data_IF_539241829621
#
_entry.id   IF_539241829621
#
_cell.length_a   1.000
_cell.length_b   1.000
_cell.length_c   1.000
_cell.angle_alpha   90.00
_cell.angle_beta   90.00
_cell.angle_gamma   90.00
#
_symmetry.space_group_name_H-M   'P 1'
#
loop_
_entity.id
_entity.type
_entity.pdbx_description
1 polymer ?
#
# COMPACT_ATOMS: atom_id res chain seq x y z
N UNK A 1 -1.52 -4.78 23.76
CA UNK A 1 -2.67 -5.72 23.27
C UNK A 1 -2.21 -5.16 21.46
N UNK A 2 -2.79 -5.54 20.52
CA UNK A 2 -2.17 -5.35 19.06
C UNK A 2 -3.55 -4.84 18.25
N UNK A 3 -4.78 -4.46 18.97
CA UNK A 3 -6.06 -4.27 18.44
C UNK A 3 -5.57 -2.89 17.56
N UNK A 4 -5.02 -1.79 18.27
CA UNK A 4 -5.39 -0.98 17.54
C UNK A 4 -3.94 -0.45 16.51
N UNK A 5 -3.25 -1.58 16.62
CA UNK A 5 -2.25 -1.28 15.35
C UNK A 5 -3.00 -2.06 14.03
N UNK A 6 -3.77 -3.12 14.36
CA UNK A 6 -4.75 -4.05 13.42
C UNK A 6 -6.03 -2.99 12.76
N UNK A 7 -6.59 -2.08 14.10
CA UNK A 7 -7.24 -1.49 13.60
C UNK A 7 -6.96 -0.39 12.60
N UNK A 8 -5.95 -0.01 12.87
CA UNK A 8 -4.72 1.45 12.25
C UNK A 8 -4.79 0.62 10.78
N UNK A 9 -4.31 -0.39 10.66
CA UNK A 9 -3.93 -0.84 9.41
C UNK A 9 -4.98 -1.23 8.37
N UNK A 10 -5.61 -1.98 9.35
CA UNK A 10 -7.37 -1.82 8.21
C UNK A 10 -7.94 -0.65 7.81
N UNK A 11 -7.96 0.35 8.57
CA UNK A 11 -8.25 2.19 8.27
C UNK A 11 -7.11 2.47 6.74
N UNK A 12 -6.17 1.97 7.04
CA UNK A 12 -4.52 2.74 6.03
C UNK A 12 -5.04 1.56 4.85
N UNK A 13 -5.57 0.17 4.36
CA UNK A 13 -6.30 -0.64 3.70
C UNK A 13 -7.25 0.24 3.02
N UNK A 14 -8.38 0.68 3.52
CA UNK A 14 -9.22 0.97 3.02
C UNK A 14 -9.55 2.45 2.51
N UNK A 15 -8.55 3.11 3.31
CA UNK A 15 -8.17 4.37 2.87
C UNK A 15 -7.39 4.76 1.58
N UNK A 16 -6.68 3.98 1.62
CA UNK A 16 -5.56 3.80 0.12
C UNK A 16 -6.31 3.28 -1.01
N UNK A 17 -7.02 2.25 -0.56
CA UNK A 17 -7.85 1.56 -1.53
C UNK A 17 -9.02 2.27 -2.45
N UNK A 18 -9.27 3.52 -1.36
CA UNK A 18 -10.32 4.06 -1.91
C UNK A 18 -9.58 5.25 -2.61
N UNK A 19 -8.54 6.13 -2.11
CA UNK A 19 -8.12 6.94 -2.48
C UNK A 19 -7.39 6.83 -3.72
N UNK A 20 -6.69 5.38 -4.01
CA UNK A 20 -6.13 5.38 -5.62
C UNK A 20 -7.13 4.42 -5.87
N UNK A 21 -8.11 4.01 -6.09
CA UNK A 21 -9.03 2.96 -6.91
C UNK A 21 -8.32 1.53 -7.01
N UNK A 22 -7.75 1.17 -6.02
CA UNK A 22 -7.33 -0.36 -5.83
C UNK A 22 -7.74 -1.46 -5.50
N UNK A 23 -7.32 -2.46 -6.21
CA UNK A 23 -8.41 -3.95 -5.24
C UNK A 23 -8.03 -3.75 -3.71
N UNK A 24 -8.57 -5.00 -3.14
CA UNK A 24 -8.02 -4.81 -1.67
C UNK A 24 -6.58 -5.73 -1.43
N UNK A 25 -6.39 -6.72 -2.47
CA UNK A 25 -4.96 -6.84 -1.76
C UNK A 25 -3.69 -6.24 -2.50
N UNK A 26 -3.56 -5.42 -3.42
CA UNK A 26 -3.04 -3.90 -3.87
C UNK A 26 -3.25 -3.31 -2.80
N UNK A 27 -3.91 -2.72 -2.23
CA UNK A 27 -3.97 -1.51 -1.19
C UNK A 27 -3.86 -2.61 -0.10
N UNK A 28 -3.63 -3.35 0.45
CA UNK A 28 -3.15 -4.04 1.71
C UNK A 28 -1.61 -4.41 1.45
N UNK A 29 -0.56 -4.58 0.23
CA UNK A 29 0.61 -3.95 0.19
C UNK A 29 0.94 -3.13 0.11
N UNK A 30 0.56 -1.88 -0.23
CA UNK A 30 0.37 -0.31 -0.35
C UNK A 30 0.74 0.30 0.84
N UNK A 31 -1.10 -0.02 1.47
CA UNK A 31 -0.97 0.84 3.01
C UNK A 31 0.19 0.20 3.77
N UNK A 32 0.93 -1.32 3.82
CA UNK A 32 1.23 -2.03 4.60
C UNK A 32 3.22 -1.32 4.44
N UNK A 33 3.21 -1.17 3.05
CA UNK A 33 4.58 -0.46 2.79
C UNK A 33 4.39 0.61 3.08
N UNK A 34 4.01 1.81 2.64
CA UNK A 34 3.84 3.17 3.97
C UNK A 34 3.48 2.85 4.91
N UNK A 35 3.24 2.32 6.22
CA UNK A 35 2.65 1.89 7.06
C UNK A 35 4.01 2.02 7.65
N UNK A 36 4.83 0.99 7.05
CA UNK A 36 6.48 0.74 7.78
C UNK A 36 7.39 1.64 7.22
N UNK A 37 7.12 2.20 6.34
CA UNK A 37 7.99 2.90 5.28
C UNK A 37 9.30 2.31 4.97
N UNK A 38 8.75 0.86 4.04
CA UNK A 38 8.99 0.09 3.30
C UNK A 38 8.87 0.55 2.08
N UNK A 39 10.91 0.05 1.15
CA UNK A 39 9.67 0.03 -0.16
C UNK A 39 9.37 -0.48 -0.47
N UNK A 40 8.84 -0.28 -2.11
CA UNK A 40 8.27 -1.80 -2.74
C UNK A 40 8.09 -1.72 -3.64
N UNK A 41 8.73 -3.05 -4.52
CA UNK A 41 9.32 -3.13 -5.81
C UNK A 41 8.55 -4.37 -6.26
N UNK A 42 7.83 -3.88 -7.68
CA UNK A 42 7.14 -4.40 -8.52
C UNK A 42 6.76 -4.13 -9.47
N UNK A 43 6.77 -5.75 -10.51
CA UNK A 43 6.29 -5.34 -12.01
C UNK A 43 4.97 -4.59 -12.28
N UNK A 44 4.00 -4.33 -11.29
CA UNK A 44 2.55 -3.60 -11.29
C UNK A 44 2.93 -2.26 -11.45
N UNK A 45 2.27 -2.08 -12.67
CA UNK A 45 2.71 -0.47 -12.47
C UNK A 45 1.58 0.35 -12.05
N UNK A 46 0.55 -0.42 -11.57
CA UNK A 46 -0.67 0.71 -10.74
C UNK A 46 -0.33 0.86 -9.38
N UNK A 47 1.25 0.99 -8.82
CA UNK A 47 1.41 1.69 -7.73
C UNK A 47 2.22 2.99 -8.14
N UNK A 48 2.37 2.96 -9.34
CA UNK A 48 2.93 4.55 -9.86
C UNK A 48 2.17 5.55 -9.38
N UNK A 49 1.04 5.61 -9.36
CA UNK A 49 0.26 6.53 -8.79
C UNK A 49 0.60 6.89 -7.53
N UNK A 50 1.23 6.09 -6.39
CA UNK A 50 1.07 6.73 -5.27
C UNK A 50 2.48 7.20 -4.77
N UNK A 51 2.21 8.38 -4.99
CA UNK A 51 3.56 9.10 -5.30
C UNK A 51 4.36 9.25 -3.90
N UNK A 52 3.51 8.74 -2.78
CA UNK A 52 3.69 8.75 -1.14
C UNK A 52 5.01 7.44 -1.09
N UNK A 53 4.53 6.92 -2.21
CA UNK A 53 4.89 4.93 -1.83
C UNK A 53 6.75 5.43 -2.68
N UNK A 54 7.38 4.62 -1.89
CA UNK A 54 9.18 4.78 -2.32
C UNK A 54 8.82 3.31 -3.39
N UNK A 55 8.46 3.41 -4.68
CA UNK A 55 8.30 2.18 -5.62
C UNK A 55 9.01 1.96 -6.26
N UNK A 56 9.86 0.90 -6.67
CA UNK A 56 10.87 0.83 -7.77
C UNK A 56 9.85 -0.74 -8.51
N UNK A 57 9.43 0.14 -9.84
CA UNK A 57 8.92 -0.87 -10.98
C UNK A 57 10.31 -1.35 -11.13
N UNK A 58 9.75 -2.73 -11.87
CA UNK A 58 10.59 -3.88 -12.17
C UNK A 58 10.23 -4.23 -13.14
N UNK A 59 10.72 -4.37 -14.61
CA UNK A 59 10.05 -4.69 -15.88
C UNK A 59 10.62 -5.96 -16.10
N UNK A 60 9.90 -6.99 -16.61
CA UNK A 60 9.96 -8.57 -16.78
C UNK A 60 9.66 -8.99 -17.90
#
# INVERSE_FOLDING_TARGET
MVKDNDTSLQQAVIETRLKYGLKIPDAFIAATALNYKLPLISGDSIFKKIQELDFLFVEF
#
